data_IF_972118864743
#
_entry.id   IF_972118864743
#
_cell.length_a   1.000
_cell.length_b   1.000
_cell.length_c   1.000
_cell.angle_alpha   90.00
_cell.angle_beta   90.00
_cell.angle_gamma   90.00
#
_symmetry.space_group_name_H-M   'P 1'
#
loop_
_entity.id
_entity.type
_entity.pdbx_description
1 polymer ?
#
# COMPACT_ATOMS: atom_id res chain seq x y z
N UNK A 1 -23.09 -36.63 -23.58
CA UNK A 1 -22.69 -35.69 -22.48
C UNK A 1 -21.55 -36.01 -22.04
N UNK A 2 -20.92 -34.83 -22.65
CA UNK A 2 -18.97 -34.87 -21.61
C UNK A 2 -19.06 -33.70 -21.47
N UNK A 3 -18.31 -33.35 -20.04
CA UNK A 3 -18.24 -32.31 -19.53
C UNK A 3 -16.86 -31.45 -19.81
N UNK A 4 -17.10 -29.98 -20.11
CA UNK A 4 -15.77 -29.52 -20.65
C UNK A 4 -15.29 -29.24 -19.08
N UNK A 5 -13.71 -29.50 -18.71
CA UNK A 5 -13.10 -28.99 -17.45
C UNK A 5 -12.07 -27.85 -18.22
N UNK A 6 -12.54 -26.54 -17.85
CA UNK A 6 -12.35 -25.39 -18.15
C UNK A 6 -10.64 -25.54 -17.00
N UNK A 7 -9.60 -25.69 -17.77
CA UNK A 7 -7.93 -25.07 -17.32
C UNK A 7 -8.07 -23.39 -16.70
N UNK A 8 -8.20 -22.99 -15.28
CA UNK A 8 -7.99 -21.86 -15.33
C UNK A 8 -6.02 -21.83 -15.96
N UNK A 9 -5.85 -21.26 -16.75
CA UNK A 9 -4.35 -20.35 -16.90
C UNK A 9 -4.23 -19.18 -16.09
N UNK A 10 -3.33 -19.41 -14.98
CA UNK A 10 -2.64 -18.55 -14.72
C UNK A 10 -1.81 -17.45 -15.79
N UNK A 11 -2.16 -16.46 -15.35
CA UNK A 11 -1.51 -15.54 -15.93
C UNK A 11 -0.08 -14.71 -15.95
N UNK A 12 0.79 -14.27 -16.58
CA UNK A 12 2.50 -14.18 -16.16
C UNK A 12 1.78 -12.29 -15.83
N UNK A 13 1.95 -12.55 -14.57
CA UNK A 13 2.39 -10.89 -14.14
C UNK A 13 3.07 -10.65 -13.47
N UNK A 14 4.17 -11.03 -13.47
CA UNK A 14 5.36 -11.42 -12.74
C UNK A 14 6.85 -10.40 -13.55
N UNK A 15 6.91 -10.53 -14.83
CA UNK A 15 7.48 -10.06 -15.51
C UNK A 15 7.06 -9.02 -16.41
N UNK A 16 6.37 -8.27 -16.00
CA UNK A 16 5.73 -6.70 -17.21
C UNK A 16 5.94 -5.83 -16.19
N UNK A 17 6.54 -5.53 -14.90
CA UNK A 17 6.34 -4.46 -13.95
C UNK A 17 7.63 -4.30 -13.71
N UNK A 18 8.39 -6.08 -13.61
CA UNK A 18 9.77 -6.18 -13.71
C UNK A 18 11.10 -5.11 -14.24
N UNK A 19 10.14 -5.28 -15.58
CA UNK A 19 11.13 -4.81 -16.88
C UNK A 19 11.50 -2.66 -16.64
N UNK A 20 10.27 -2.07 -15.83
CA UNK A 20 10.00 -0.62 -15.58
C UNK A 20 10.28 -0.35 -15.08
N UNK A 21 10.90 -0.49 -13.85
CA UNK A 21 11.50 0.32 -12.51
C UNK A 21 12.78 -0.97 -11.71
N UNK A 22 13.75 -0.48 -11.90
CA UNK A 22 15.00 -1.72 -11.56
C UNK A 22 15.08 -1.86 -10.08
N UNK A 23 14.97 -0.58 -9.56
CA UNK A 23 14.42 -0.04 -8.04
C UNK A 23 13.31 -0.84 -7.11
N UNK A 24 12.51 -1.81 -7.87
CA UNK A 24 11.34 -2.05 -7.22
C UNK A 24 11.98 -3.77 -6.64
N UNK A 25 12.71 -4.14 -7.06
CA UNK A 25 13.72 -5.19 -6.87
C UNK A 25 14.60 -4.99 -5.82
N UNK A 26 15.08 -3.83 -5.55
CA UNK A 26 15.50 -3.24 -4.23
C UNK A 26 14.66 -3.60 -3.27
N UNK A 27 13.88 -2.61 -3.03
CA UNK A 27 12.67 -2.05 -1.97
C UNK A 27 11.55 -3.50 -1.54
N UNK A 28 12.12 -4.74 -2.58
CA UNK A 28 11.21 -5.86 -2.49
C UNK A 28 11.95 -6.73 -1.10
N UNK A 29 13.45 -6.41 -1.32
CA UNK A 29 14.68 -7.30 -1.09
C UNK A 29 14.74 -6.19 0.44
N UNK A 30 14.12 -5.24 0.73
CA UNK A 30 14.62 -4.49 1.78
C UNK A 30 13.94 -5.72 2.94
N UNK A 31 14.29 -6.34 4.20
CA UNK A 31 14.26 -6.83 5.40
C UNK A 31 12.79 -5.36 5.99
N UNK A 32 12.87 -4.43 5.90
CA UNK A 32 11.94 -3.63 6.41
C UNK A 32 10.64 -3.50 5.49
N UNK A 33 11.03 -3.71 4.31
CA UNK A 33 9.29 -3.40 3.49
C UNK A 33 8.53 -5.20 3.90
N UNK A 34 9.48 -5.87 3.66
CA UNK A 34 8.61 -7.72 3.53
C UNK A 34 8.44 -7.80 5.23
N UNK A 35 8.87 -6.92 6.03
CA UNK A 35 8.38 -7.09 7.92
C UNK A 35 7.44 -5.99 8.05
N UNK A 36 6.96 -4.82 6.86
CA UNK A 36 6.16 -4.43 7.03
C UNK A 36 4.52 -4.81 6.79
N UNK A 37 4.91 -6.05 5.38
CA UNK A 37 3.86 -6.97 5.03
C UNK A 37 3.34 -8.22 5.62
N UNK A 38 4.74 -8.53 6.50
CA UNK A 38 4.06 -9.53 7.75
C UNK A 38 3.33 -8.67 8.96
N UNK A 39 3.53 -7.73 9.28
CA UNK A 39 2.88 -6.80 10.44
C UNK A 39 1.66 -6.67 10.65
N UNK A 40 1.44 -5.75 8.36
CA UNK A 40 -0.08 -5.39 8.21
C UNK A 40 -0.65 -6.10 8.31
N UNK A 41 -0.77 -7.29 8.28
CA UNK A 41 -1.75 -8.41 8.50
C UNK A 41 -2.49 -8.41 10.14
N UNK A 42 -1.73 -8.01 10.86
CA UNK A 42 -2.33 -7.51 12.50
C UNK A 42 -2.98 -6.22 12.46
N UNK A 43 -2.49 -5.41 12.06
CA UNK A 43 -2.64 -4.12 11.35
C UNK A 43 -4.18 -3.64 11.35
N UNK A 44 -4.06 -4.58 10.24
CA UNK A 44 -5.52 -4.48 9.26
C UNK A 44 -6.92 -5.95 9.77
N UNK A 45 -6.11 -6.37 10.74
CA UNK A 45 -7.21 -7.35 11.89
C UNK A 45 -8.23 -5.82 12.84
N UNK A 46 -7.10 -4.79 13.37
CA UNK A 46 -7.34 -4.20 14.77
C UNK A 46 -7.85 -3.23 14.03
N UNK A 47 -9.20 -2.58 14.32
CA UNK A 47 -9.86 -1.31 14.13
C UNK A 47 -9.07 0.00 14.86
N UNK A 48 -8.12 -0.25 15.65
CA UNK A 48 -7.79 0.50 16.69
C UNK A 48 -6.37 1.07 16.58
N UNK A 49 -5.73 -0.17 15.83
CA UNK A 49 -4.19 0.06 15.33
C UNK A 49 -4.65 0.66 13.90
N UNK A 50 -5.71 0.52 13.26
CA UNK A 50 -5.68 1.19 11.65
C UNK A 50 -5.65 2.43 11.93
N UNK A 51 -6.87 3.22 12.93
CA UNK A 51 -7.07 4.68 13.40
C UNK A 51 -5.80 4.74 13.69
N UNK A 52 -5.03 4.82 14.47
CA UNK A 52 -3.57 4.95 14.79
C UNK A 52 -2.59 5.44 13.83
N UNK A 53 -2.57 4.30 13.09
CA UNK A 53 -1.97 4.22 11.26
C UNK A 53 -2.18 5.29 10.45
N UNK A 54 -3.46 5.96 10.33
CA UNK A 54 -4.44 6.48 9.76
C UNK A 54 -3.46 8.55 9.75
N UNK A 55 -3.92 8.08 11.72
CA UNK A 55 -3.76 9.09 12.47
C UNK A 55 -2.37 10.17 12.00
N UNK A 56 -1.16 8.65 11.88
CA UNK A 56 -0.23 9.28 12.43
C UNK A 56 0.25 9.45 10.18
N UNK A 57 0.11 8.48 9.81
CA UNK A 57 -0.11 8.67 7.92
C UNK A 57 -0.33 9.56 7.67
N UNK A 58 -1.71 10.17 7.81
CA UNK A 58 -2.08 11.33 7.69
C UNK A 58 -0.99 12.91 8.32
N UNK A 59 -0.50 12.65 9.53
CA UNK A 59 0.56 14.03 9.88
C UNK A 59 1.99 13.65 9.27
N UNK A 60 2.45 12.72 8.64
CA UNK A 60 3.48 11.95 7.86
C UNK A 60 3.26 13.04 6.62
N UNK A 61 2.64 12.63 6.00
CA UNK A 61 1.95 12.85 4.15
C UNK A 61 1.67 14.33 3.98
N UNK A 62 1.46 14.75 5.42
CA UNK A 62 1.28 16.28 5.19
C UNK A 62 2.76 17.51 5.40
N UNK A 63 3.28 16.24 5.67
CA UNK A 63 4.83 16.94 6.41
C UNK A 63 5.86 16.52 5.21
N UNK A 64 5.54 15.43 4.38
CA UNK A 64 6.60 15.15 3.26
C UNK A 64 6.70 15.90 1.87
N UNK A 65 7.74 16.46 1.39
CA UNK A 65 7.49 16.80 -0.14
C UNK A 65 6.88 15.66 -1.13
N UNK A 66 5.90 16.65 -2.11
CA UNK A 66 4.91 15.99 -3.18
C UNK A 66 5.95 15.08 -4.05
N UNK A 67 7.20 15.93 -4.16
CA UNK A 67 7.92 15.83 -5.79
C UNK A 67 8.48 14.42 -5.86
N UNK A 68 9.09 13.32 -5.08
CA UNK A 68 9.42 12.30 -5.08
C UNK A 68 8.35 11.43 -5.14
N UNK A 69 7.02 11.53 -5.03
CA UNK A 69 5.69 11.23 -4.98
C UNK A 69 4.90 11.30 -6.23
N UNK A 70 5.32 11.95 -7.14
CA UNK A 70 4.30 12.96 -8.21
C UNK A 70 3.28 11.96 -8.78
N UNK A 71 4.06 11.12 -8.94
CA UNK A 71 3.04 10.23 -9.92
C UNK A 71 2.18 8.99 -9.24
N UNK A 72 2.37 8.87 -7.62
CA UNK A 72 1.57 7.96 -6.74
C UNK A 72 0.85 8.80 -5.87
N UNK A 73 1.09 10.18 -5.55
CA UNK A 73 0.51 11.47 -4.54
C UNK A 73 -1.28 11.11 -4.57
N UNK A 74 -2.08 10.87 -5.73
CA UNK A 74 -3.48 10.67 -5.79
C UNK A 74 -3.66 9.39 -4.53
N UNK A 75 -3.03 8.38 -5.29
CA UNK A 75 -3.11 6.47 -4.78
C UNK A 75 -2.50 7.34 -3.30
N UNK A 76 -1.25 7.82 -2.96
CA UNK A 76 -1.10 7.26 -1.46
C UNK A 76 -2.45 8.73 -0.57
N UNK A 77 -2.85 9.43 -1.15
CA UNK A 77 -4.00 9.92 -0.36
C UNK A 77 -5.43 9.27 -0.23
N UNK A 78 -5.26 8.11 -1.16
CA UNK A 78 -6.43 7.44 -1.23
C UNK A 78 -6.52 6.13 -0.23
N UNK A 79 -4.89 5.62 0.18
CA UNK A 79 -4.61 4.89 0.86
C UNK A 79 -5.07 5.51 2.17
N UNK A 80 -4.98 6.06 2.69
CA UNK A 80 -4.91 7.00 3.94
C UNK A 80 -6.82 7.39 4.04
N UNK A 81 -7.45 7.86 2.95
CA UNK A 81 -9.14 7.60 3.15
C UNK A 81 -9.45 5.83 3.03
N UNK A 82 -9.02 5.11 2.08
CA UNK A 82 -9.44 3.95 2.23
C UNK A 82 -9.23 2.93 3.68
N UNK A 83 -7.96 3.47 4.30
CA UNK A 83 -8.23 2.74 5.61
C UNK A 83 -8.75 3.61 6.26
N UNK A 84 -9.19 5.04 6.41
CA UNK A 84 -10.51 5.26 7.24
C UNK A 84 -11.52 4.91 7.28
N UNK A 85 -11.90 4.75 5.76
CA UNK A 85 -13.22 4.01 5.92
C UNK A 85 -13.53 2.79 6.22
N UNK A 86 -12.33 2.31 5.96
CA UNK A 86 -12.08 0.92 6.43
C UNK A 86 -12.36 0.63 7.87
N UNK A 87 -11.98 1.29 8.72
CA UNK A 87 -11.90 1.38 10.26
C UNK A 87 -13.30 1.53 10.88
N UNK A 88 -13.53 3.04 10.00
CA UNK A 88 -15.17 2.95 10.37
C UNK A 88 -16.25 2.12 9.60
N UNK A 89 -15.42 1.18 8.95
CA UNK A 89 -16.76 0.39 8.87
C UNK A 89 -17.85 1.20 7.28
N UNK A 90 -17.26 2.11 6.85
CA UNK A 90 -18.08 2.80 5.66
C UNK A 90 -17.60 2.23 4.01
N UNK A 91 -16.10 1.57 3.71
CA UNK A 91 -16.02 1.19 2.55
C UNK A 91 -15.67 -0.57 3.31
N UNK A 92 -15.94 -1.46 2.28
CA UNK A 92 -15.57 -2.87 2.80
C UNK A 92 -15.39 -3.85 1.76
N UNK A 93 -15.54 -3.23 0.40
CA UNK A 93 -15.10 -3.93 -0.75
C UNK A 93 -13.19 -3.50 -1.00
N UNK A 94 -12.81 -4.08 -0.39
CA UNK A 94 -11.25 -4.04 -0.77
C UNK A 94 -10.97 -5.69 -0.45
N UNK A 95 -9.98 -6.33 -1.08
CA UNK A 95 -9.49 -7.38 -0.91
C UNK A 95 -8.48 -7.40 0.31
N UNK A 96 -8.42 -8.54 1.45
CA UNK A 96 -7.66 -8.44 2.19
C UNK A 96 -6.20 -8.30 1.94
N UNK A 97 -5.66 -8.92 0.49
CA UNK A 97 -4.14 -8.90 0.62
C UNK A 97 -4.57 -7.43 -0.07
N UNK A 98 -4.94 -6.84 -0.79
CA UNK A 98 -5.24 -5.50 -1.02
C UNK A 98 -4.78 -4.27 0.07
N UNK A 99 -5.79 -4.99 0.85
CA UNK A 99 -5.67 -3.62 2.22
C UNK A 99 -4.01 -4.16 3.09
N UNK A 100 -3.78 -5.33 3.04
CA UNK A 100 -2.15 -5.84 3.56
C UNK A 100 -1.11 -4.80 3.18
N UNK A 101 -1.34 -4.70 2.10
CA UNK A 101 -0.58 -4.19 0.77
C UNK A 101 -0.51 -2.63 1.28
N UNK A 102 -1.85 -2.05 1.25
CA UNK A 102 -1.75 -0.25 1.49
C UNK A 102 -1.38 -0.10 2.73
N UNK A 103 -2.02 -1.34 3.91
CA UNK A 103 -1.19 -0.85 5.33
C UNK A 103 0.12 -0.61 5.46
N UNK A 104 0.72 -2.10 4.55
CA UNK A 104 2.13 -2.50 4.92
C UNK A 104 2.95 -0.70 3.98
N UNK A 105 2.39 -0.33 3.33
CA UNK A 105 2.97 0.78 2.60
C UNK A 105 2.72 2.39 3.65
N UNK A 106 1.55 2.37 4.01
CA UNK A 106 1.47 3.36 4.93
C UNK A 106 2.21 3.09 6.47
N UNK A 107 2.13 2.25 6.60
CA UNK A 107 3.30 2.06 8.48
C UNK A 107 4.20 2.40 7.77
N UNK A 108 5.34 1.83 6.35
CA UNK A 108 6.47 1.82 6.36
C UNK A 108 6.77 3.79 6.14
N UNK A 109 5.83 3.98 5.64
CA UNK A 109 6.10 5.88 5.42
C UNK A 109 5.89 6.63 6.90
N UNK A 110 4.89 6.19 7.91
CA UNK A 110 4.87 6.72 9.07
C UNK A 110 6.43 6.02 9.95
N UNK A 111 6.57 5.30 9.79
CA UNK A 111 8.15 4.63 10.70
C UNK A 111 9.05 3.88 9.82
N UNK A 112 9.78 4.26 9.15
CA UNK A 112 10.86 3.36 8.37
C UNK A 112 11.73 2.10 9.30
N UNK A 113 11.33 2.91 10.71
CA UNK A 113 12.61 1.99 11.86
C UNK A 113 11.71 1.47 12.78
N UNK A 114 10.25 1.09 12.54
CA UNK A 114 9.48 0.25 13.70
C UNK A 114 10.27 -0.96 14.15
N UNK A 115 11.14 -1.81 13.12
CA UNK A 115 11.48 -3.08 13.49
C UNK A 115 13.28 -3.26 13.53
N UNK A 116 13.89 -2.21 13.82
CA UNK A 116 15.29 -2.40 13.73
C UNK A 116 15.83 -1.15 14.40
N UNK A 117 16.80 -0.59 15.58
CA UNK A 117 17.66 0.58 15.77
C UNK A 117 18.73 0.73 14.91
N UNK A 118 19.05 1.45 14.14
CA UNK A 118 19.57 2.61 14.23
C UNK A 118 19.94 3.76 13.01
N UNK A 119 20.44 4.63 13.45
CA UNK A 119 20.14 6.38 12.67
C UNK A 119 21.01 6.68 11.59
N UNK A 120 20.32 6.87 10.54
CA UNK A 120 20.79 7.80 9.46
C UNK A 120 19.57 8.92 9.28
N UNK A 121 19.39 10.19 9.78
CA UNK A 121 18.87 11.12 9.58
C UNK A 121 19.50 12.01 8.74
N UNK A 122 18.92 12.16 7.16
CA UNK A 122 18.67 12.83 6.78
C UNK A 122 18.64 12.89 4.84
N UNK A 123 18.44 11.49 4.52
CA UNK A 123 18.25 11.24 2.82
C UNK A 123 17.50 9.88 2.49
N UNK A 124 16.67 10.26 2.16
CA UNK A 124 15.37 8.62 1.73
C UNK A 124 14.06 8.80 1.60
N UNK A 125 13.52 10.04 1.09
CA UNK A 125 12.00 9.92 0.61
C UNK A 125 12.09 8.76 -1.00
N UNK A 126 13.31 9.19 -1.52
CA UNK A 126 12.81 8.09 -2.63
C UNK A 126 12.77 6.43 -2.59
N UNK A 127 13.04 5.69 -1.47
CA UNK A 127 12.82 4.38 -1.14
C UNK A 127 11.41 4.54 -0.75
N UNK A 128 10.52 5.71 0.26
CA UNK A 128 9.10 5.60 0.64
C UNK A 128 8.39 5.54 -0.54
N UNK A 129 9.38 6.81 -1.63
CA UNK A 129 8.37 6.96 -3.16
C UNK A 129 8.10 5.38 -3.95
N UNK A 130 9.46 4.84 -3.64
CA UNK A 130 9.37 3.57 -4.69
C UNK A 130 8.43 2.34 -3.85
N UNK A 131 8.07 1.99 -2.27
CA UNK A 131 7.52 1.30 -1.65
C UNK A 131 5.99 1.78 -2.15
N UNK A 132 5.66 3.20 -1.75
CA UNK A 132 4.02 3.76 -2.45
C UNK A 132 4.25 3.20 -4.01
N UNK A 133 4.74 3.39 -5.00
CA UNK A 133 4.68 3.03 -6.20
C UNK A 133 4.72 1.67 -6.46
N UNK A 134 5.39 0.73 -5.60
CA UNK A 134 5.26 -0.46 -5.62
C UNK A 134 3.71 -0.75 -5.08
N UNK A 135 3.16 -0.58 -3.95
CA UNK A 135 1.95 -0.82 -3.10
C UNK A 135 0.83 -0.10 -4.20
N UNK A 136 0.92 1.07 -5.14
CA UNK A 136 0.23 1.40 -5.89
C UNK A 136 0.09 0.26 -7.22
N UNK A 137 0.63 -0.27 -7.68
CA UNK A 137 0.87 -0.93 -8.65
C UNK A 137 0.36 -2.52 -8.10
N UNK A 138 0.49 -2.86 -6.92
CA UNK A 138 -0.61 -3.89 -6.60
C UNK A 138 -1.86 -4.02 -5.99
N UNK A 139 -2.29 -3.03 -5.81
CA UNK A 139 -3.61 -2.58 -5.63
C UNK A 139 -4.54 -1.25 -6.19
N UNK A 140 -3.87 -1.08 -7.58
CA UNK A 140 -4.37 0.38 -7.81
C UNK A 140 -6.08 -0.06 -8.66
N UNK A 141 -6.18 -1.20 -9.06
CA UNK A 141 -7.96 -2.16 -9.02
C UNK A 141 -8.90 -1.07 -7.67
N UNK A 142 -7.94 -1.86 -6.60
CA UNK A 142 -9.00 -1.56 -5.37
C UNK A 142 -9.13 -0.43 -5.13
N UNK A 143 -8.07 0.49 -5.40
CA UNK A 143 -7.83 2.28 -5.00
C UNK A 143 -8.41 2.72 -6.37
N UNK A 144 -8.37 2.40 -7.11
CA UNK A 144 -9.70 2.88 -8.07
C UNK A 144 -10.97 2.93 -8.36
N UNK A 145 -11.35 1.51 -7.54
CA UNK A 145 -12.81 1.25 -7.26
C UNK A 145 -13.32 2.03 -5.97
N UNK A 146 -11.72 2.35 -5.39
CA UNK A 146 -12.55 2.81 -3.76
C UNK A 146 -12.81 4.98 -4.27
N UNK A 147 -11.94 4.80 -5.17
CA UNK A 147 -12.04 6.34 -5.79
C UNK A 147 -13.29 6.71 -6.18
N UNK A 148 -14.04 5.69 -6.93
CA UNK A 148 -14.73 5.85 -8.00
C UNK A 148 -16.02 6.13 -6.80
N UNK A 149 -15.73 4.68 -5.69
CA UNK A 149 -17.16 4.99 -5.11
C UNK A 149 -17.09 6.07 -3.78
N UNK A 150 -15.78 6.95 -3.64
CA UNK A 150 -16.28 8.11 -3.07
C UNK A 150 -16.58 8.69 -3.43
N UNK A 151 -17.35 9.08 -5.21
CA UNK A 151 -17.86 10.00 -5.85
C UNK A 151 -19.07 9.77 -6.55
N UNK A 152 -19.55 8.50 -6.20
CA UNK A 152 -21.33 8.08 -6.11
C UNK A 152 -21.60 7.95 -4.35
N UNK A 153 -20.85 7.84 -3.33
CA UNK A 153 -21.70 8.08 -2.08
C UNK A 153 -21.76 9.55 -1.65
N UNK A 154 -21.53 10.38 -2.53
CA UNK A 154 -22.01 11.54 -1.94
C UNK A 154 -23.07 12.58 -3.04
#
# INVERSE_FOLDING_TARGET
MKKAKTKRKKGPLEGSVERRVPYLKAAIRSSAFARALLNAGSIAADPEQLRALFEEGAQKVAAIPKGPFQGSWPYLQAMLRLIRAYFRGEYRNVSQEALVFIVAAVSYLVDPFDLIPDEIPFLGFLDDATVVAFAVARTRESLDDFMIWETTAL
#
